data_IF_449122146773
#
_entry.id   IF_449122146773
#
_cell.length_a   1.000
_cell.length_b   1.000
_cell.length_c   1.000
_cell.angle_alpha   90.00
_cell.angle_beta   90.00
_cell.angle_gamma   90.00
#
_symmetry.space_group_name_H-M   'P 1'
#
loop_
_entity.id
_entity.type
_entity.pdbx_description
1 polymer ?
#
# COMPACT_ATOMS: atom_id res chain seq x y z
N UNK A 1 7.83 -38.35 -1.55
CA UNK A 1 6.84 -38.45 -2.80
C UNK A 1 5.65 -37.29 -1.93
N UNK A 2 5.73 -36.41 -2.50
CA UNK A 2 4.58 -35.33 -2.22
C UNK A 2 3.07 -36.27 -2.29
N UNK A 3 1.90 -36.15 -1.44
CA UNK A 3 0.79 -37.00 -1.77
C UNK A 3 0.48 -35.77 -2.89
N UNK A 4 -0.98 -36.96 -2.80
CA UNK A 4 -1.90 -36.17 -3.59
C UNK A 4 -2.84 -34.72 -3.48
N UNK A 5 -2.75 -33.95 -1.99
CA UNK A 5 -3.58 -32.78 -1.43
C UNK A 5 -2.59 -32.01 -1.30
N UNK A 6 -1.45 -32.59 -1.21
CA UNK A 6 -0.18 -31.52 -0.65
C UNK A 6 0.18 -30.81 -2.55
N UNK A 7 0.05 -31.63 -3.63
CA UNK A 7 -0.13 -30.98 -5.17
C UNK A 7 -1.23 -30.11 -5.20
N UNK A 8 -2.59 -30.59 -4.44
CA UNK A 8 -3.55 -29.25 -4.88
C UNK A 8 -3.26 -27.93 -4.06
N UNK A 9 -2.86 -28.31 -3.14
CA UNK A 9 -2.36 -26.74 -2.53
C UNK A 9 -1.71 -25.88 -3.08
N UNK A 10 -0.54 -26.90 -3.87
CA UNK A 10 0.55 -26.29 -4.23
C UNK A 10 -0.19 -25.26 -5.83
N UNK A 11 -1.07 -25.93 -6.20
CA UNK A 11 -1.63 -25.81 -7.17
C UNK A 11 -2.60 -24.83 -7.54
N UNK A 12 -3.08 -24.73 -6.38
CA UNK A 12 -4.41 -23.74 -5.64
C UNK A 12 -3.24 -22.29 -5.51
N UNK A 13 -2.25 -22.59 -5.00
CA UNK A 13 -1.18 -21.13 -4.27
C UNK A 13 -0.72 -20.39 -6.09
N UNK A 14 -0.06 -21.79 -6.55
CA UNK A 14 0.22 -20.60 -7.85
C UNK A 14 -1.13 -20.26 -8.68
N UNK A 15 -1.84 -21.17 -8.56
CA UNK A 15 -3.42 -19.79 -9.49
C UNK A 15 -3.86 -18.58 -8.90
N UNK A 16 -3.55 -18.87 -7.69
CA UNK A 16 -3.84 -17.32 -6.33
C UNK A 16 -3.04 -16.60 -6.85
N UNK A 17 -1.59 -17.02 -6.43
CA UNK A 17 -0.29 -16.13 -6.81
C UNK A 17 -0.29 -15.37 -8.48
N UNK A 18 -0.81 -16.05 -9.46
CA UNK A 18 -0.84 -15.97 -11.09
C UNK A 18 -2.04 -14.57 -10.81
N UNK A 19 -3.24 -15.44 -10.05
CA UNK A 19 -4.05 -14.13 -9.84
C UNK A 19 -4.29 -13.14 -9.35
N UNK A 20 -3.66 -13.23 -8.22
CA UNK A 20 -3.24 -11.87 -7.68
C UNK A 20 -2.39 -10.97 -8.04
N UNK A 21 -1.38 -11.36 -9.31
CA UNK A 21 -0.41 -10.86 -9.75
C UNK A 21 -1.11 -9.84 -11.16
N UNK A 22 -1.69 -10.53 -11.71
CA UNK A 22 -2.44 -10.37 -12.62
C UNK A 22 -3.46 -8.61 -12.13
N UNK A 23 -4.23 -9.36 -11.06
CA UNK A 23 -4.65 -8.11 -10.51
C UNK A 23 -3.85 -6.64 -9.89
N UNK A 24 -3.20 -7.00 -9.30
CA UNK A 24 -1.99 -5.93 -8.24
C UNK A 24 -1.65 -5.14 -9.85
N UNK A 25 -1.13 -5.90 -10.35
CA UNK A 25 -0.36 -5.11 -12.24
C UNK A 25 -1.34 -4.56 -12.84
N UNK A 26 -2.59 -5.00 -12.92
CA UNK A 26 -3.85 -4.01 -13.41
C UNK A 26 -4.44 -2.88 -12.04
N UNK A 27 -4.56 -3.14 -11.28
CA UNK A 27 -4.40 -1.59 -10.26
C UNK A 27 -3.97 -0.89 -10.40
N UNK A 28 -2.31 -1.41 -10.32
CA UNK A 28 -1.27 -0.36 -9.98
C UNK A 28 -1.20 0.17 -11.58
N UNK A 29 -1.25 -0.19 -12.35
CA UNK A 29 -1.47 0.43 -13.84
C UNK A 29 -2.55 1.68 -14.25
N UNK A 30 -3.58 1.39 -13.64
CA UNK A 30 -4.66 1.88 -13.69
C UNK A 30 -4.36 3.82 -12.67
N UNK A 31 -4.07 2.96 -11.34
CA UNK A 31 -3.73 4.42 -10.62
C UNK A 31 -2.39 5.11 -11.14
N UNK A 32 -1.62 4.51 -11.44
CA UNK A 32 -0.46 5.15 -11.82
C UNK A 32 -0.85 5.96 -13.38
N UNK A 33 -1.60 5.52 -14.33
CA UNK A 33 -2.17 6.09 -15.24
C UNK A 33 -2.65 7.33 -15.13
N UNK A 34 -3.78 7.38 -14.08
CA UNK A 34 -4.89 8.60 -13.77
C UNK A 34 -4.13 9.45 -12.64
N UNK A 35 -3.68 8.60 -11.92
CA UNK A 35 -2.80 9.61 -10.87
C UNK A 35 -1.62 9.17 -10.58
N UNK A 36 -0.78 9.00 -11.30
CA UNK A 36 0.79 9.11 -11.02
C UNK A 36 1.07 8.95 -9.53
N UNK A 37 0.12 7.59 -9.26
CA UNK A 37 0.62 7.09 -7.86
C UNK A 37 0.86 5.79 -8.02
N UNK A 38 1.49 5.30 -6.83
CA UNK A 38 1.74 3.43 -6.82
C UNK A 38 0.85 2.91 -5.59
N UNK A 39 1.27 1.86 -5.75
CA UNK A 39 0.32 0.66 -5.22
C UNK A 39 0.79 1.25 -3.57
N UNK A 40 1.50 1.24 -3.58
CA UNK A 40 1.67 1.92 -1.97
C UNK A 40 1.15 3.73 -1.44
N UNK A 41 1.37 3.87 -2.37
CA UNK A 41 0.55 5.91 -2.22
C UNK A 41 -0.79 5.14 -1.81
N UNK A 42 -1.53 4.37 -3.01
CA UNK A 42 -2.99 4.12 -2.96
C UNK A 42 -3.35 3.13 -1.26
N UNK A 43 -2.21 2.40 -0.47
CA UNK A 43 -2.64 1.71 0.09
C UNK A 43 -2.39 2.78 1.51
N UNK A 44 -1.35 3.32 1.33
CA UNK A 44 -1.21 4.69 2.53
C UNK A 44 -2.52 6.01 2.65
N UNK A 45 -2.97 6.03 1.24
CA UNK A 45 -4.11 6.86 1.69
C UNK A 45 -5.76 5.91 1.56
N UNK A 46 -5.57 4.69 1.23
CA UNK A 46 -7.01 3.89 1.92
C UNK A 46 -6.63 3.91 3.51
N UNK A 47 -5.71 2.96 4.15
CA UNK A 47 -5.09 2.56 5.68
C UNK A 47 -5.39 4.41 6.31
N UNK A 48 -5.63 5.64 5.85
CA UNK A 48 -5.58 6.59 6.50
C UNK A 48 -6.83 6.90 6.31
N UNK A 49 -7.77 6.73 5.26
CA UNK A 49 -9.41 7.46 4.97
C UNK A 49 -10.17 5.96 6.24
N UNK A 50 -9.55 5.11 6.48
CA UNK A 50 -10.12 4.41 7.27
C UNK A 50 -10.04 4.23 8.75
N UNK A 51 -8.54 5.16 8.86
CA UNK A 51 -8.30 5.67 10.27
C UNK A 51 -9.43 6.52 10.66
N UNK A 52 -9.68 6.21 12.13
CA UNK A 52 -10.45 7.32 13.16
C UNK A 52 -9.85 8.75 12.99
N UNK A 53 -10.74 9.55 12.87
CA UNK A 53 -9.88 10.61 12.54
C UNK A 53 -9.15 10.95 11.35
N UNK A 54 -9.22 10.42 10.35
CA UNK A 54 -8.34 10.21 9.59
C UNK A 54 -6.89 10.54 9.75
N UNK A 55 -6.41 10.01 10.90
CA UNK A 55 -4.89 10.07 11.13
C UNK A 55 -4.39 8.69 11.75
N UNK A 56 -3.28 8.72 11.30
CA UNK A 56 -2.93 7.51 11.73
C UNK A 56 -1.51 7.74 12.41
N UNK A 57 -0.77 7.11 13.56
CA UNK A 57 0.57 7.45 13.62
C UNK A 57 1.48 6.50 12.89
N UNK A 58 2.46 7.30 12.45
CA UNK A 58 3.81 6.92 11.97
C UNK A 58 4.06 5.51 12.31
N UNK A 59 4.19 5.06 13.30
CA UNK A 59 4.49 3.71 13.52
C UNK A 59 3.48 2.77 13.15
N UNK A 60 2.07 2.64 13.06
CA UNK A 60 1.33 1.85 12.84
C UNK A 60 1.01 1.72 11.22
N UNK A 61 1.63 3.20 10.33
CA UNK A 61 1.27 3.58 9.38
C UNK A 61 2.57 2.50 8.45
N UNK A 62 3.72 2.55 9.08
CA UNK A 62 4.63 1.91 8.87
C UNK A 62 4.86 0.36 8.77
N UNK A 63 3.95 -0.29 9.80
CA UNK A 63 3.93 -1.47 9.75
C UNK A 63 2.85 -1.70 9.19
N UNK A 64 1.80 -1.29 8.56
CA UNK A 64 0.61 -1.40 7.88
C UNK A 64 1.17 -1.62 6.71
N UNK A 65 2.04 -0.69 5.45
CA UNK A 65 2.60 -0.90 4.59
C UNK A 65 3.97 -1.74 4.61
N UNK A 66 4.52 -2.00 5.75
CA UNK A 66 5.67 -2.55 5.84
C UNK A 66 6.83 -2.19 5.29
N UNK A 67 7.16 -0.81 5.30
CA UNK A 67 7.83 0.16 4.84
C UNK A 67 9.11 0.39 6.15
N UNK A 68 10.01 0.50 5.46
CA UNK A 68 11.09 0.95 6.50
C UNK A 68 10.66 2.08 6.41
N UNK A 69 11.61 3.04 7.59
CA UNK A 69 11.20 4.12 7.90
C UNK A 69 11.56 5.45 6.71
N UNK A 70 12.85 5.27 6.36
CA UNK A 70 13.11 5.93 5.33
C UNK A 70 12.10 5.75 4.25
N UNK A 71 11.72 4.95 3.76
CA UNK A 71 10.60 4.44 2.63
C UNK A 71 9.31 5.47 2.90
N UNK A 72 8.80 5.15 4.02
CA UNK A 72 8.06 5.73 4.22
C UNK A 72 7.76 7.49 4.34
N UNK A 73 9.25 8.30 4.86
CA UNK A 73 9.41 9.23 5.30
C UNK A 73 9.46 9.97 3.69
N UNK A 74 9.96 9.12 2.51
CA UNK A 74 10.36 9.51 1.56
C UNK A 74 8.72 9.71 0.59
N UNK A 75 8.01 8.79 1.09
CA UNK A 75 6.53 8.87 0.50
C UNK A 75 5.33 9.43 1.01
N UNK A 76 6.06 10.15 2.33
CA UNK A 76 4.90 11.15 3.11
C UNK A 76 5.18 12.48 2.29
N UNK A 77 6.92 12.65 2.41
CA UNK A 77 6.89 14.04 1.76
C UNK A 77 6.53 14.28 0.32
N UNK A 78 6.43 12.82 -0.28
CA UNK A 78 5.65 12.57 -2.06
C UNK A 78 4.20 12.99 -2.03
N UNK A 79 3.87 12.63 -1.01
CA UNK A 79 2.45 12.87 -0.77
C UNK A 79 1.38 14.41 -0.19
N UNK A 80 2.17 15.20 0.08
CA UNK A 80 2.54 16.42 1.12
C UNK A 80 2.64 17.47 -0.34
N UNK A 81 3.56 16.99 -1.41
CA UNK A 81 3.41 17.80 -2.00
C UNK A 81 3.39 17.36 -3.68
N UNK A 82 2.09 16.62 -4.10
CA UNK A 82 1.77 15.83 -5.01
C UNK A 82 0.67 16.83 -5.48
N UNK A 83 1.78 16.99 -7.43
CA UNK A 83 1.25 17.80 -8.38
C UNK A 83 0.54 19.19 -7.74
N UNK A 84 1.50 19.92 -6.77
CA UNK A 84 1.08 21.11 -6.09
C UNK A 84 0.00 20.61 -5.23
N UNK A 85 -0.79 19.95 -5.18
CA UNK A 85 -1.99 19.34 -4.21
C UNK A 85 -1.11 19.07 -2.66
N UNK A 86 -1.93 19.07 -1.57
CA UNK A 86 -1.34 18.40 -0.27
C UNK A 86 -2.46 17.25 0.16
N UNK A 87 -1.96 16.03 -0.08
CA UNK A 87 -2.70 14.96 0.08
C UNK A 87 -3.06 14.18 1.00
N UNK A 88 -1.92 14.69 2.06
CA UNK A 88 -2.12 14.72 3.41
C UNK A 88 -1.58 15.47 4.21
N UNK A 89 -1.43 15.60 6.06
CA UNK A 89 -0.74 16.59 6.32
C UNK A 89 -0.23 16.03 7.68
N UNK A 90 1.13 16.29 8.18
CA UNK A 90 1.44 16.29 9.36
C UNK A 90 0.93 17.26 10.37
N UNK A 91 0.21 16.41 11.25
CA UNK A 91 -0.37 16.84 12.46
C UNK A 91 1.29 16.77 13.67
N UNK A 92 2.11 17.78 13.86
CA UNK A 92 3.31 18.37 14.76
C UNK A 92 2.00 18.65 16.33
N UNK A 93 2.36 17.22 16.33
CA UNK A 93 1.78 17.12 18.16
C UNK A 93 2.51 18.36 19.16
N UNK A 94 1.90 19.40 18.90
CA UNK A 94 2.03 20.39 20.20
C UNK A 94 1.82 19.56 21.59
N UNK A 95 3.29 19.81 22.04
CA UNK A 95 3.24 19.23 23.74
C UNK A 95 2.66 20.54 24.27
#
# INVERSE_FOLDING_TARGET
>A
MMNSETINVVDAWINYSKFYTRLSKAMNHVIMEEYQLGMNDFYFLYFLGEAENQALQQAQLQALLQLSPSALSRMTTRLISYKGLNLIEKKVSRL
#
